data_IF_476795725176
#
_entry.id   IF_476795725176
#
_cell.length_a   1.000
_cell.length_b   1.000
_cell.length_c   1.000
_cell.angle_alpha   90.00
_cell.angle_beta   90.00
_cell.angle_gamma   90.00
#
_symmetry.space_group_name_H-M   'P 1'
#
loop_
_entity.id
_entity.type
_entity.pdbx_description
1 polymer ?
#
# COMPACT_ATOMS: atom_id res chain seq x y z
N UNK A 1 -25.58 -41.05 -6.88
CA UNK A 1 -26.85 -40.68 -6.04
C UNK A 1 -26.03 -39.50 -5.61
N UNK A 2 -26.57 -38.13 -6.17
CA UNK A 2 -26.64 -36.51 -5.70
C UNK A 2 -27.20 -36.40 -4.03
N UNK A 3 -26.23 -36.03 -2.99
CA UNK A 3 -26.41 -35.92 -2.14
C UNK A 3 -26.92 -34.64 -1.69
N UNK A 4 -26.62 -33.59 -2.50
CA UNK A 4 -26.30 -32.07 -2.13
C UNK A 4 -25.85 -31.50 -3.10
N UNK A 5 -26.32 -29.96 -3.16
CA UNK A 5 -25.71 -28.67 -3.60
C UNK A 5 -25.50 -27.64 -2.92
N UNK A 6 -24.01 -27.06 -3.36
CA UNK A 6 -23.82 -26.05 -2.85
C UNK A 6 -23.72 -24.80 -3.69
N UNK A 7 -24.09 -23.62 -3.90
CA UNK A 7 -24.02 -22.28 -4.66
C UNK A 7 -23.20 -21.96 -3.44
N UNK A 8 -22.06 -21.04 -4.17
CA UNK A 8 -21.71 -19.79 -4.02
C UNK A 8 -21.59 -18.41 -4.49
N UNK A 9 -22.25 -17.62 -4.43
CA UNK A 9 -21.81 -16.50 -4.78
C UNK A 9 -20.76 -15.33 -4.15
N UNK A 10 -19.77 -14.45 -4.28
CA UNK A 10 -19.03 -13.13 -4.07
C UNK A 10 -19.11 -12.55 -4.85
N UNK A 11 -19.70 -10.99 -4.07
CA UNK A 11 -19.29 -10.15 -4.11
C UNK A 11 -18.42 -9.36 -3.66
N UNK A 12 -17.68 -8.18 -4.43
CA UNK A 12 -16.93 -7.30 -4.24
C UNK A 12 -17.55 -5.86 -4.13
N UNK A 13 -17.21 -5.10 -3.42
CA UNK A 13 -17.85 -3.81 -3.52
C UNK A 13 -16.63 -2.45 -3.19
N UNK A 14 -16.82 -1.53 -3.87
CA UNK A 14 -15.96 -0.62 -3.67
C UNK A 14 -16.32 0.72 -3.23
N UNK A 15 -15.79 1.41 -1.94
CA UNK A 15 -16.41 1.85 -1.22
C UNK A 15 -15.73 3.30 -1.84
N UNK A 16 -15.93 4.62 -1.62
CA UNK A 16 -15.04 5.83 -1.85
C UNK A 16 -15.04 6.65 -0.59
N UNK A 17 -16.28 6.00 0.15
CA UNK A 17 -16.68 6.93 1.06
C UNK A 17 -16.67 6.27 2.33
N UNK A 18 -15.91 6.13 3.23
CA UNK A 18 -15.22 5.19 4.85
C UNK A 18 -16.43 5.41 5.47
N UNK A 19 -17.29 6.55 5.64
CA UNK A 19 -18.82 6.77 6.50
C UNK A 19 -19.64 5.44 5.92
N UNK A 20 -19.62 5.23 5.27
CA UNK A 20 -20.48 4.01 4.43
C UNK A 20 -19.97 2.80 4.59
N UNK A 21 -18.60 2.88 5.46
CA UNK A 21 -18.19 1.13 5.39
C UNK A 21 -18.70 0.53 6.61
N UNK A 22 -19.43 0.75 7.61
CA UNK A 22 -19.90 -0.01 8.64
C UNK A 22 -21.45 0.17 8.46
N UNK A 23 -22.08 1.10 7.66
CA UNK A 23 -23.85 0.88 6.67
C UNK A 23 -23.60 -0.69 6.22
N UNK A 24 -22.56 -0.56 5.09
CA UNK A 24 -22.68 -1.71 3.69
C UNK A 24 -22.00 -3.07 5.12
N UNK A 25 -21.92 -3.16 6.03
CA UNK A 25 -21.53 -4.42 6.61
C UNK A 25 -22.54 -4.64 7.21
N UNK A 26 -23.65 -3.48 7.88
CA UNK A 26 -25.07 -3.85 8.34
C UNK A 26 -25.74 -4.82 7.44
N UNK A 27 -25.58 -4.09 6.53
CA UNK A 27 -26.59 -4.68 4.85
C UNK A 27 -26.48 -5.74 4.37
N UNK A 28 -25.10 -6.32 4.99
CA UNK A 28 -24.43 -7.33 4.14
C UNK A 28 -24.55 -8.07 5.03
N UNK A 29 -24.31 -7.98 6.30
CA UNK A 29 -25.33 -9.18 7.01
C UNK A 29 -26.47 -9.27 7.56
N UNK A 30 -27.09 -8.20 7.23
CA UNK A 30 -28.99 -8.43 6.88
C UNK A 30 -29.42 -9.24 6.11
N UNK A 31 -28.45 -8.85 4.81
CA UNK A 31 -28.68 -10.13 3.71
C UNK A 31 -28.24 -11.28 3.79
N UNK A 32 -27.52 -11.72 4.97
CA UNK A 32 -27.68 -13.62 5.23
C UNK A 32 -26.34 -13.68 4.31
N UNK A 33 -25.47 -12.84 4.08
CA UNK A 33 -24.08 -12.76 3.71
C UNK A 33 -23.10 -13.80 5.36
N UNK A 34 -22.77 -15.11 5.18
CA UNK A 34 -21.92 -16.04 5.60
C UNK A 34 -20.67 -15.81 5.89
N UNK A 35 -20.08 -14.90 5.22
CA UNK A 35 -18.40 -14.29 5.19
C UNK A 35 -18.22 -13.22 4.75
N UNK A 36 -17.74 -12.50 5.58
CA UNK A 36 -17.47 -10.82 5.17
C UNK A 36 -15.86 -10.79 5.54
N UNK A 37 -14.91 -10.72 4.22
CA UNK A 37 -13.67 -10.45 4.18
C UNK A 37 -14.01 -8.55 4.74
N UNK A 38 -12.86 -8.61 5.61
CA UNK A 38 -12.35 -7.13 5.72
C UNK A 38 -12.05 -5.97 4.91
N UNK A 39 -12.27 -4.53 4.97
CA UNK A 39 -11.60 -3.77 3.90
C UNK A 39 -10.67 -3.82 3.98
N UNK A 40 -10.52 -3.63 2.91
CA UNK A 40 -8.82 -3.23 2.19
C UNK A 40 -9.04 -1.46 1.88
N UNK A 41 -7.93 -1.24 2.60
CA UNK A 41 -8.07 0.81 2.13
C UNK A 41 -6.63 0.75 1.17
N UNK A 42 -7.19 1.76 0.11
CA UNK A 42 -6.44 1.94 -0.84
C UNK A 42 -6.44 3.23 -1.17
N UNK A 43 -5.35 4.13 -2.09
CA UNK A 43 -5.84 5.81 -2.36
C UNK A 43 -6.62 5.87 -3.58
N UNK A 44 -7.17 6.25 -3.35
CA UNK A 44 -8.24 7.06 -4.73
C UNK A 44 -7.16 7.54 -5.66
N UNK A 45 -6.20 8.24 -5.64
CA UNK A 45 -5.47 8.59 -6.71
C UNK A 45 -3.42 8.20 -5.80
N UNK A 46 -2.93 7.14 -6.34
CA UNK A 46 -1.19 7.54 -5.57
C UNK A 46 -0.34 8.12 -6.68
N UNK A 47 -0.47 8.22 -7.39
CA UNK A 47 0.23 9.26 -8.58
C UNK A 47 1.19 10.31 -8.05
N UNK A 48 0.07 10.81 -6.82
CA UNK A 48 1.09 12.55 -6.27
C UNK A 48 2.36 11.90 -5.17
N UNK A 49 1.56 10.84 -4.67
CA UNK A 49 2.42 10.26 -3.99
C UNK A 49 3.43 9.34 -3.77
N UNK A 50 3.56 8.94 -4.96
CA UNK A 50 4.43 8.19 -5.35
C UNK A 50 5.81 9.60 -5.98
N UNK A 51 4.82 10.65 -6.94
CA UNK A 51 5.98 11.16 -7.65
C UNK A 51 6.78 11.90 -5.87
N UNK A 52 5.79 12.05 -5.10
CA UNK A 52 6.59 12.91 -3.84
C UNK A 52 7.78 11.32 -3.38
N UNK A 53 7.58 10.39 -3.68
CA UNK A 53 8.50 9.98 -2.46
C UNK A 53 9.79 8.91 -3.54
N UNK A 54 9.54 9.49 -4.82
CA UNK A 54 10.49 9.36 -5.96
C UNK A 54 11.21 10.37 -5.83
N UNK A 55 10.83 11.78 -5.63
CA UNK A 55 11.43 12.95 -5.40
C UNK A 55 12.50 12.97 -4.61
N UNK A 56 12.11 12.83 -2.80
CA UNK A 56 12.92 12.39 -2.14
C UNK A 56 13.84 11.28 -1.98
N UNK A 57 13.57 10.03 -3.00
CA UNK A 57 14.76 8.92 -3.18
C UNK A 57 15.64 9.10 -4.01
N UNK A 58 15.11 10.43 -5.21
CA UNK A 58 16.34 10.97 -5.78
C UNK A 58 17.12 12.38 -4.96
N UNK A 59 16.98 13.01 -4.18
CA UNK A 59 17.66 13.90 -3.53
C UNK A 59 18.42 13.29 -2.07
N UNK A 60 18.12 11.63 -1.67
CA UNK A 60 18.47 11.03 -0.62
C UNK A 60 19.73 10.21 -1.27
N UNK A 61 19.76 10.06 -2.84
CA UNK A 61 20.48 9.21 -3.56
C UNK A 61 21.64 10.44 -3.92
N UNK A 62 21.00 11.85 -4.18
CA UNK A 62 22.48 12.86 -4.71
C UNK A 62 23.14 13.55 -3.29
N UNK A 63 22.38 12.89 -2.53
CA UNK A 63 23.05 13.17 -0.57
C UNK A 63 23.77 12.27 -0.21
N UNK A 64 23.45 11.21 -0.19
CA UNK A 64 24.65 10.16 -0.50
C UNK A 64 25.65 10.07 -1.07
N UNK A 65 25.80 10.04 -2.73
CA UNK A 65 26.39 10.14 -3.51
C UNK A 65 27.60 11.52 -3.24
N UNK A 66 27.12 12.86 -2.83
CA UNK A 66 28.16 13.81 -2.33
C UNK A 66 29.04 13.25 -1.02
N UNK A 67 28.36 12.74 -0.18
CA UNK A 67 29.19 12.49 1.32
C UNK A 67 30.01 11.15 0.79
N UNK A 68 29.92 10.38 -0.21
CA UNK A 68 31.14 9.26 -0.92
C UNK A 68 32.12 9.63 -1.68
N UNK A 69 31.51 11.11 -2.16
CA UNK A 69 32.36 11.55 -3.45
C UNK A 69 33.64 12.73 -2.39
N UNK A 70 32.70 13.32 -1.14
CA UNK A 70 33.67 14.15 -0.09
C UNK A 70 35.17 13.87 -0.05
N UNK A 71 35.35 12.12 0.78
CA UNK A 71 36.38 12.21 0.94
C UNK A 71 37.90 11.36 0.28
N UNK A 72 37.78 11.73 -0.84
CA UNK A 72 38.48 11.41 -1.90
C UNK A 72 38.64 12.87 -2.84
N UNK A 73 38.26 13.97 -2.34
CA UNK A 73 38.30 15.12 -2.96
C UNK A 73 37.51 15.27 -4.26
N UNK A 74 36.65 14.20 -4.78
CA UNK A 74 35.71 14.49 -5.60
C UNK A 74 34.05 15.46 -5.36
N UNK A 75 33.50 15.69 -6.68
CA UNK A 75 32.56 16.00 -6.33
C UNK A 75 31.40 15.16 -7.78
N UNK A 76 30.07 15.36 -7.24
CA UNK A 76 29.54 14.32 -8.39
C UNK A 76 29.20 15.98 -9.57
N UNK A 77 29.44 15.08 -10.72
CA UNK A 77 29.35 15.88 -11.78
C UNK A 77 28.44 15.75 -12.56
N UNK A 78 27.36 14.57 -12.78
CA UNK A 78 26.43 14.15 -13.59
C UNK A 78 25.99 12.72 -13.24
N UNK A 79 24.61 12.82 -13.72
CA UNK A 79 23.84 11.45 -13.81
C UNK A 79 24.18 10.51 -15.37
N UNK A 80 24.53 9.70 -14.65
CA UNK A 80 24.91 8.54 -15.86
C UNK A 80 24.03 7.59 -16.60
N UNK A 81 23.00 7.23 -15.28
CA UNK A 81 21.91 6.25 -15.66
C UNK A 81 21.34 6.31 -14.02
N UNK A 82 19.74 6.35 -14.53
CA UNK A 82 18.72 6.03 -13.57
C UNK A 82 17.60 5.20 -13.87
N UNK A 83 17.44 3.98 -12.88
CA UNK A 83 16.80 2.78 -13.21
C UNK A 83 15.61 3.19 -11.70
N UNK A 84 14.71 2.61 -12.29
CA UNK A 84 13.68 2.61 -11.09
C UNK A 84 12.92 1.35 -11.33
N UNK A 85 13.14 0.39 -10.12
CA UNK A 85 12.39 -0.77 -9.91
C UNK A 85 11.02 -0.44 -9.39
N UNK A 86 10.12 -1.19 -9.99
CA UNK A 86 8.56 -1.12 -9.35
C UNK A 86 8.49 -2.35 -8.71
N UNK A 87 8.75 -1.91 -7.20
CA UNK A 87 8.92 -2.89 -5.99
C UNK A 87 7.57 -2.99 -6.03
N UNK A 88 6.87 -3.87 -6.75
CA UNK A 88 5.59 -4.47 -5.77
C UNK A 88 5.78 -5.19 -4.79
N UNK A 89 5.71 -4.07 -3.72
CA UNK A 89 5.55 -4.66 -2.13
C UNK A 89 4.02 -4.77 -2.25
N UNK A 90 3.78 -5.79 -2.66
CA UNK A 90 2.61 -6.45 -2.15
C UNK A 90 2.96 -6.88 -0.83
N UNK A 91 2.74 -5.95 0.21
CA UNK A 91 2.53 -6.01 1.92
C UNK A 91 1.66 -5.52 2.10
N UNK A 92 0.35 -5.70 1.38
CA UNK A 92 -0.79 -6.05 2.37
C UNK A 92 -0.56 -6.47 3.12
N UNK A 93 0.09 -5.74 4.20
CA UNK A 93 0.08 -6.63 5.60
C UNK A 93 -1.90 -6.79 6.45
N UNK A 94 -2.19 -8.55 5.43
CA UNK A 94 -3.47 -9.05 6.02
C UNK A 94 -3.67 -8.43 7.61
N UNK A 95 -4.32 -7.64 7.96
CA UNK A 95 -5.11 -7.48 9.45
C UNK A 95 -5.72 -8.66 9.74
N UNK A 96 -5.21 -9.73 9.90
CA UNK A 96 -6.41 -10.99 10.45
C UNK A 96 -7.08 -10.43 11.65
N UNK A 97 -7.76 -9.98 11.42
CA UNK A 97 -8.54 -9.79 13.17
C UNK A 97 -9.30 -10.97 13.10
N UNK A 98 -8.95 -11.92 13.68
CA UNK A 98 -9.97 -13.15 14.25
C UNK A 98 -10.81 -12.38 15.05
N UNK A 99 -11.97 -12.03 15.22
CA UNK A 99 -13.25 -11.68 15.36
C UNK A 99 -13.77 -12.92 16.06
N UNK A 100 -12.95 -13.40 17.59
CA UNK A 100 -13.90 -14.04 18.44
C UNK A 100 -15.66 -13.29 18.49
N UNK A 101 -16.59 -14.43 18.18
CA UNK A 101 -18.09 -13.97 18.29
C UNK A 101 -17.92 -13.87 19.81
N UNK A 102 -17.49 -12.38 20.30
CA UNK A 102 -18.57 -12.12 21.25
C UNK A 102 -19.62 -10.71 21.06
N UNK A 103 -20.81 -11.02 20.77
CA UNK A 103 -21.92 -10.12 20.41
C UNK A 103 -21.73 -8.85 21.33
N UNK A 104 -20.85 -8.08 20.93
CA UNK A 104 -21.00 -6.69 21.51
C UNK A 104 -20.42 -5.80 20.52
N UNK A 105 -20.70 -4.67 20.42
CA UNK A 105 -19.82 -3.72 19.45
C UNK A 105 -19.47 -4.09 18.03
N UNK A 106 -19.98 -3.38 17.22
CA UNK A 106 -19.57 -3.47 15.77
C UNK A 106 -18.20 -2.47 15.85
N UNK A 107 -16.72 -3.15 15.45
CA UNK A 107 -15.31 -2.93 16.01
C UNK A 107 -15.36 -1.20 14.72
N UNK A 108 -14.79 -0.10 15.64
CA UNK A 108 -14.36 1.05 14.73
C UNK A 108 -13.54 0.24 13.65
N UNK A 109 -13.67 1.07 12.56
CA UNK A 109 -13.10 0.46 11.43
C UNK A 109 -12.14 1.70 11.18
N UNK A 110 -10.92 1.38 11.81
CA UNK A 110 -9.63 2.86 11.69
C UNK A 110 -9.16 2.15 10.94
N UNK A 111 -8.77 3.61 9.81
CA UNK A 111 -7.87 3.54 8.67
C UNK A 111 -6.58 3.36 9.08
N UNK A 112 -5.61 2.13 8.68
CA UNK A 112 -4.07 2.74 9.22
C UNK A 112 -3.38 3.76 8.35
N UNK A 113 -2.60 3.95 8.80
CA UNK A 113 -1.40 4.42 7.98
C UNK A 113 -0.78 3.77 7.05
N UNK A 114 -0.21 4.28 5.60
CA UNK A 114 0.16 3.21 4.81
C UNK A 114 1.63 4.09 4.23
N UNK A 115 2.63 3.48 3.91
CA UNK A 115 3.33 4.27 3.24
C UNK A 115 3.77 3.74 1.68
N UNK A 116 4.25 4.43 1.23
CA UNK A 116 4.30 4.87 0.14
C UNK A 116 5.96 5.28 -0.45
N UNK A 117 6.68 4.01 -0.61
CA UNK A 117 7.90 3.72 -1.10
C UNK A 117 8.22 4.18 -2.96
N UNK A 118 9.38 4.54 -3.16
CA UNK A 118 9.81 4.41 -4.16
C UNK A 118 11.66 4.45 -4.17
N UNK A 119 12.09 3.18 -5.10
CA UNK A 119 13.28 2.71 -5.26
C UNK A 119 13.59 3.00 -6.22
N UNK A 120 14.85 3.84 -5.98
CA UNK A 120 15.94 4.42 -7.46
C UNK A 120 16.91 3.81 -7.43
N UNK A 121 17.89 3.47 -8.06
CA UNK A 121 19.08 3.02 -8.35
C UNK A 121 19.82 4.82 -9.73
N UNK A 122 20.89 4.81 -9.28
CA UNK A 122 21.59 6.17 -9.59
C UNK A 122 22.82 5.65 -9.89
N UNK A 123 23.45 6.10 -11.21
CA UNK A 123 24.69 5.43 -11.15
C UNK A 123 25.05 7.37 -11.86
N UNK A 124 26.01 7.40 -10.75
CA UNK A 124 26.79 8.85 -10.52
C UNK A 124 28.12 9.07 -11.66
N UNK A 125 28.44 9.98 -11.84
CA UNK A 125 30.34 10.46 -12.19
C UNK A 125 30.58 11.40 -11.53
N UNK A 126 31.51 11.03 -10.50
CA UNK A 126 32.71 11.82 -10.02
C UNK A 126 34.00 11.98 -10.60
N UNK A 127 33.94 13.76 -10.60
CA UNK A 127 34.89 14.41 -11.30
C UNK A 127 35.86 15.13 -10.00
N UNK A 128 37.16 15.68 -9.77
CA UNK A 128 37.83 16.38 -9.18
C UNK A 128 37.56 17.54 -9.86
#
# INVERSE_FOLDING_TARGET
MIIGYRAQTRLSIKLRDMAMVARVYDAMAGAGASGIDGPQFDFADDAPLKSRARAAAVAAAQAQAADYAKPFGLHVSRILRISERASFAENGQDIVVTASLNRAATPPVLPGEQDVTADVWIDFVLTR
#
